data_IF_462000636248
#
_entry.id   IF_462000636248
#
_cell.length_a   1.000
_cell.length_b   1.000
_cell.length_c   1.000
_cell.angle_alpha   90.00
_cell.angle_beta   90.00
_cell.angle_gamma   90.00
#
_symmetry.space_group_name_H-M   'P 1'
#
loop_
_entity.id
_entity.type
_entity.pdbx_description
1 polymer ?
#
# COMPACT_ATOMS: atom_id res chain seq x y z
N UNK A 1 11.16 -52.38 54.70
CA UNK A 1 10.02 -51.63 54.36
C UNK A 1 10.82 -50.62 53.07
N UNK A 2 10.91 -50.22 52.08
CA UNK A 2 11.09 -49.80 51.59
C UNK A 2 10.43 -48.96 51.35
N UNK A 3 10.60 -47.71 51.18
CA UNK A 3 9.81 -46.11 50.85
C UNK A 3 9.97 -45.44 49.50
N UNK A 4 9.09 -45.87 48.53
CA UNK A 4 8.89 -45.54 47.35
C UNK A 4 8.74 -43.94 47.20
N UNK A 5 9.74 -42.83 46.97
CA UNK A 5 9.54 -41.96 46.34
C UNK A 5 8.54 -41.16 45.42
N UNK A 6 7.61 -40.78 45.08
CA UNK A 6 6.90 -40.50 43.91
C UNK A 6 7.46 -38.90 43.71
N UNK A 7 8.24 -38.84 42.62
CA UNK A 7 8.28 -37.45 41.83
C UNK A 7 7.05 -37.35 41.09
N UNK A 8 6.27 -36.07 41.84
CA UNK A 8 5.25 -35.50 40.52
C UNK A 8 6.20 -34.29 39.91
N UNK A 9 6.00 -34.31 38.59
CA UNK A 9 6.45 -33.38 37.84
C UNK A 9 5.68 -32.58 37.45
N UNK A 10 5.49 -31.35 37.42
CA UNK A 10 5.07 -30.00 37.68
C UNK A 10 4.48 -30.04 35.61
N UNK A 11 2.74 -30.28 36.12
CA UNK A 11 2.57 -30.29 34.26
C UNK A 11 2.69 -28.52 33.91
N UNK A 12 3.42 -28.01 33.06
CA UNK A 12 3.53 -26.50 32.43
C UNK A 12 2.41 -26.62 31.70
N UNK A 13 1.78 -25.64 31.32
CA UNK A 13 0.69 -25.48 30.36
C UNK A 13 1.62 -24.45 29.47
N UNK A 14 1.78 -24.91 28.25
CA UNK A 14 1.80 -24.41 27.30
C UNK A 14 1.08 -23.59 26.71
N UNK A 15 1.11 -22.03 26.89
CA UNK A 15 0.72 -20.97 26.26
C UNK A 15 0.73 -21.40 25.20
N UNK A 16 0.29 -21.18 23.88
CA UNK A 16 0.53 -21.11 22.61
C UNK A 16 -0.27 -19.66 22.37
N UNK A 17 1.00 -18.45 22.82
CA UNK A 17 0.71 -17.34 22.21
C UNK A 17 0.24 -17.29 20.93
N UNK A 18 -1.13 -17.44 20.15
CA UNK A 18 -1.59 -17.20 18.81
C UNK A 18 -1.39 -15.99 18.46
N UNK A 19 -0.22 -15.78 16.95
CA UNK A 19 0.18 -15.34 16.34
C UNK A 19 -1.48 -14.02 16.05
N UNK A 20 -1.93 -12.92 16.43
CA UNK A 20 -2.91 -12.35 16.19
C UNK A 20 -2.19 -11.60 14.77
N UNK A 21 -2.33 -12.01 14.16
CA UNK A 21 -2.28 -11.55 12.38
C UNK A 21 -3.30 -10.71 12.45
N UNK A 22 -3.06 -9.40 12.08
CA UNK A 22 -3.99 -8.13 12.18
C UNK A 22 -5.18 -8.34 10.96
N UNK A 23 -6.29 -8.69 11.14
CA UNK A 23 -7.43 -9.15 10.08
C UNK A 23 -7.31 -7.82 9.56
N UNK A 24 -7.99 -8.09 8.24
CA UNK A 24 -7.81 -7.03 6.98
C UNK A 24 -9.01 -6.90 7.11
N UNK A 25 -9.46 -5.35 7.06
CA UNK A 25 -10.91 -4.52 7.11
C UNK A 25 -11.73 -5.24 5.91
N UNK A 26 -13.02 -4.91 6.12
CA UNK A 26 -13.77 -5.66 4.90
C UNK A 26 -13.89 -4.57 4.31
N UNK A 27 -13.56 -5.57 3.05
CA UNK A 27 -14.46 -4.86 1.75
C UNK A 27 -15.47 -5.21 0.98
N UNK A 28 -16.76 -4.23 0.59
CA UNK A 28 -18.29 -4.97 -0.08
C UNK A 28 -17.93 -6.20 -0.92
N UNK A 29 -18.87 -7.19 -0.16
CA UNK A 29 -18.94 -8.46 -0.69
C UNK A 29 -19.35 -8.08 -2.45
N UNK A 30 -18.71 -9.82 -3.54
CA UNK A 30 -18.88 -9.31 -4.77
C UNK A 30 -20.96 -9.69 -4.48
N UNK A 31 -21.35 -8.75 -5.60
CA UNK A 31 -23.06 -8.89 -5.12
C UNK A 31 -23.32 -9.75 -6.47
N UNK A 32 -22.35 -10.60 -7.24
CA UNK A 32 -22.93 -11.93 -8.07
C UNK A 32 -22.18 -13.16 -6.84
N UNK A 33 -21.72 -12.86 -5.74
CA UNK A 33 -21.43 -14.01 -4.76
C UNK A 33 -22.73 -13.72 -3.75
N UNK A 34 -23.19 -12.74 -3.95
CA UNK A 34 -24.32 -12.47 -2.77
C UNK A 34 -25.70 -12.77 -3.26
N UNK A 35 -25.96 -13.41 -4.40
CA UNK A 35 -27.02 -13.76 -5.22
C UNK A 35 -26.61 -15.42 -5.76
N UNK A 36 -25.60 -15.60 -5.06
CA UNK A 36 -25.30 -17.30 -5.92
C UNK A 36 -24.21 -17.71 -7.12
N UNK A 37 -24.37 -16.35 -8.10
CA UNK A 37 -23.66 -16.67 -9.45
C UNK A 37 -22.48 -16.16 -9.56
N UNK A 38 -21.62 -16.97 -9.02
CA UNK A 38 -20.35 -16.70 -8.85
C UNK A 38 -19.10 -16.80 -10.37
N UNK A 39 -20.11 -17.50 -11.34
CA UNK A 39 -19.06 -17.93 -12.30
C UNK A 39 -19.45 -16.89 -13.51
N UNK A 40 -19.55 -15.53 -12.93
CA UNK A 40 -20.21 -14.36 -13.74
C UNK A 40 -19.05 -13.20 -13.08
N UNK A 41 -18.03 -13.36 -11.78
CA UNK A 41 -17.42 -12.86 -11.22
C UNK A 41 -16.59 -12.74 -12.49
N UNK A 42 -15.85 -11.53 -12.79
CA UNK A 42 -14.96 -11.35 -13.74
C UNK A 42 -13.17 -10.44 -13.12
N UNK A 43 -12.33 -11.25 -13.77
CA UNK A 43 -11.06 -10.43 -13.47
C UNK A 43 -10.93 -9.17 -13.42
N UNK A 44 -10.65 -8.23 -12.61
CA UNK A 44 -10.39 -6.77 -12.74
C UNK A 44 -9.42 -6.38 -13.86
N UNK A 45 -10.39 -5.36 -14.73
CA UNK A 45 -9.67 -4.75 -15.71
C UNK A 45 -8.66 -4.57 -15.12
N UNK A 46 -8.53 -2.89 -14.32
CA UNK A 46 -7.48 -2.22 -14.17
C UNK A 46 -7.68 -2.66 -12.21
N UNK A 47 -6.38 -2.62 -11.65
CA UNK A 47 -6.01 -2.52 -10.34
C UNK A 47 -5.08 -1.22 -9.89
N UNK A 48 -5.83 -0.98 -9.02
CA UNK A 48 -4.54 0.24 -7.90
C UNK A 48 -3.99 -0.57 -6.29
N UNK A 49 -2.99 -0.42 -6.47
CA UNK A 49 -2.47 -0.61 -5.53
C UNK A 49 -1.83 0.28 -4.52
N UNK A 50 -1.92 0.75 -3.65
CA UNK A 50 -1.76 2.08 -2.92
C UNK A 50 -0.89 1.23 -1.48
N UNK A 51 0.42 1.93 -1.41
CA UNK A 51 1.19 1.56 -0.53
C UNK A 51 1.37 2.93 0.52
N UNK A 52 0.99 3.12 1.76
CA UNK A 52 1.10 4.35 2.35
C UNK A 52 2.40 3.87 3.55
N UNK A 53 3.16 4.86 3.52
CA UNK A 53 4.26 4.79 4.51
C UNK A 53 3.69 5.44 5.82
N UNK A 54 3.75 4.91 6.71
CA UNK A 54 3.62 4.86 8.36
C UNK A 54 4.55 5.99 9.31
N UNK A 55 5.91 6.00 8.42
CA UNK A 55 6.87 6.49 9.25
C UNK A 55 6.99 8.40 8.97
N UNK A 56 5.61 8.32 7.86
CA UNK A 56 5.70 9.65 7.23
C UNK A 56 4.35 10.65 7.86
N UNK A 57 4.34 11.73 8.87
CA UNK A 57 3.13 12.24 9.67
C UNK A 57 3.05 13.74 8.28
N UNK A 58 1.96 13.14 7.69
CA UNK A 58 1.27 14.37 6.34
C UNK A 58 0.50 15.38 7.69
N UNK A 59 0.22 15.91 6.77
CA UNK A 59 -0.76 17.11 7.39
C UNK A 59 -2.34 17.31 6.89
N UNK A 60 -3.06 17.56 7.45
CA UNK A 60 -4.81 17.27 7.31
C UNK A 60 -4.54 17.29 5.84
N UNK A 61 -4.44 19.21 5.36
CA UNK A 61 -3.87 18.82 3.37
C UNK A 61 -3.93 17.52 2.61
N UNK A 62 -2.38 17.25 3.08
CA UNK A 62 -1.99 16.07 2.19
C UNK A 62 -2.61 15.06 2.50
N UNK A 63 -3.10 14.80 3.49
CA UNK A 63 -3.85 13.21 3.72
C UNK A 63 -5.23 13.44 2.91
N UNK A 64 -6.06 15.20 2.90
CA UNK A 64 -7.80 14.58 2.20
C UNK A 64 -7.21 14.90 0.35
N UNK A 65 -5.63 15.16 0.18
CA UNK A 65 -4.98 14.94 -0.97
C UNK A 65 -5.54 13.74 -1.73
N UNK A 66 -4.29 12.98 -0.78
CA UNK A 66 -3.76 11.69 -0.98
C UNK A 66 -5.44 10.65 -1.36
N UNK A 67 -6.71 10.58 -0.20
CA UNK A 67 -7.56 10.47 -0.19
C UNK A 67 -8.24 10.58 -1.21
N UNK A 68 -8.35 11.77 -1.72
CA UNK A 68 -9.40 12.33 -2.52
C UNK A 68 -8.81 11.72 -3.89
N UNK A 69 -7.23 11.57 -3.87
CA UNK A 69 -7.09 11.23 -5.31
C UNK A 69 -7.61 9.74 -5.68
N UNK A 70 -7.30 8.72 -4.43
CA UNK A 70 -7.30 7.37 -4.67
C UNK A 70 -8.92 7.07 -4.81
N UNK A 71 -10.07 8.11 -4.12
CA UNK A 71 -11.19 7.64 -4.15
C UNK A 71 -11.96 8.01 -5.59
N UNK A 72 -11.24 8.85 -6.15
CA UNK A 72 -11.35 9.37 -7.76
C UNK A 72 -11.18 8.84 -8.70
N UNK A 73 -10.31 7.73 -8.28
CA UNK A 73 -9.59 6.30 -9.18
C UNK A 73 -10.59 4.97 -9.50
N UNK A 74 -11.39 5.09 -8.30
CA UNK A 74 -12.44 4.10 -7.66
C UNK A 74 -13.80 4.44 -8.56
N UNK A 75 -14.08 2.73 -9.20
CA UNK A 75 -14.88 2.41 -10.37
C UNK A 75 -15.93 1.23 -10.26
N UNK A 76 -16.88 1.04 -10.80
CA UNK A 76 -17.15 -0.09 -11.30
C UNK A 76 -16.01 -0.57 -12.10
N UNK A 77 -16.07 -2.33 -11.66
CA UNK A 77 -15.02 -3.20 -12.45
C UNK A 77 -13.38 -3.05 -12.14
N UNK A 78 -13.32 -1.86 -11.30
CA UNK A 78 -11.86 -1.87 -10.99
C UNK A 78 -11.44 -2.76 -9.08
N UNK A 79 -10.68 -2.51 -9.45
CA UNK A 79 -9.76 -3.78 -8.11
C UNK A 79 -8.92 -2.27 -6.95
N UNK A 80 -8.95 -2.61 -6.03
CA UNK A 80 -8.21 -2.09 -5.12
C UNK A 80 -7.92 -2.73 -3.74
N UNK A 81 -6.30 -2.85 -3.71
CA UNK A 81 -5.43 -3.24 -2.54
C UNK A 81 -4.79 -2.07 -2.04
N UNK A 82 -5.18 -2.20 -0.65
CA UNK A 82 -4.09 -0.82 0.44
C UNK A 82 -3.34 -1.58 1.56
N UNK A 83 -1.83 -1.17 1.24
CA UNK A 83 -1.38 -1.80 1.91
C UNK A 83 -0.69 -0.78 2.83
N UNK A 84 0.08 -0.91 4.08
CA UNK A 84 1.02 0.15 5.04
C UNK A 84 1.71 -0.82 5.08
N UNK A 85 3.27 -0.29 5.06
CA UNK A 85 4.22 -0.03 5.97
C UNK A 85 5.04 0.54 6.40
N UNK A 86 6.10 0.13 7.44
CA UNK A 86 7.09 0.83 8.37
C UNK A 86 8.32 0.54 8.24
N UNK A 87 9.31 0.81 9.18
CA UNK A 87 10.47 0.24 9.51
C UNK A 87 10.72 -0.69 10.20
N UNK A 88 11.13 -1.86 9.67
CA UNK A 88 11.74 -3.14 10.51
C UNK A 88 11.72 -2.92 11.82
N UNK A 89 11.97 -2.13 12.54
CA UNK A 89 12.10 -1.78 14.22
C UNK A 89 10.97 -2.03 14.67
N UNK A 90 10.00 -1.87 14.29
CA UNK A 90 8.47 -2.01 15.31
C UNK A 90 7.95 -2.98 15.25
N UNK A 91 8.81 -4.27 14.31
CA UNK A 91 8.08 -5.92 13.88
C UNK A 91 6.74 -5.84 13.34
N UNK A 92 6.24 -4.35 12.23
CA UNK A 92 5.08 -4.15 11.36
C UNK A 92 5.98 -3.86 10.20
N UNK A 93 6.04 -4.82 9.46
CA UNK A 93 6.32 -5.16 7.68
C UNK A 93 5.86 -4.11 6.91
N UNK A 94 5.21 -4.93 6.19
CA UNK A 94 4.33 -4.55 5.15
C UNK A 94 2.73 -5.73 5.65
N UNK A 95 1.58 -4.89 5.62
CA UNK A 95 0.63 -5.21 5.97
C UNK A 95 -0.49 -4.98 4.23
N UNK A 96 -1.33 -5.90 4.64
CA UNK A 96 -2.69 -5.71 3.87
C UNK A 96 -3.26 -5.22 4.75
N UNK A 97 -3.99 -3.70 4.46
CA UNK A 97 -5.36 -3.44 5.07
C UNK A 97 -6.57 -3.95 4.52
N UNK A 98 -6.57 -3.39 3.70
CA UNK A 98 -7.78 -4.07 2.88
C UNK A 98 -7.86 -4.31 1.13
N UNK A 99 -8.95 -4.84 0.90
CA UNK A 99 -8.79 -5.13 -1.02
C UNK A 99 -9.89 -5.99 -1.21
N UNK A 100 -10.39 -5.25 -2.68
CA UNK A 100 -11.28 -6.02 -3.02
C UNK A 100 -11.55 -5.39 -4.65
N UNK A 101 -12.89 -6.19 -5.35
CA UNK A 101 -13.27 -5.77 -6.70
C UNK A 101 -14.47 -5.03 -6.34
N UNK A 102 -14.89 -3.84 -6.81
CA UNK A 102 -16.02 -3.45 -7.13
C UNK A 102 -16.55 -3.63 -8.41
N UNK A 103 -17.60 -5.02 -8.48
CA UNK A 103 -18.48 -5.42 -9.36
C UNK A 103 -18.38 -4.69 -10.81
N UNK A 104 -18.33 -5.31 -11.96
CA UNK A 104 -18.75 -4.45 -13.10
C UNK A 104 -20.05 -4.20 -13.61
N UNK A 105 -20.57 -3.60 -14.71
CA UNK A 105 -21.94 -3.90 -14.33
C UNK A 105 -22.41 -5.19 -15.28
N UNK A 106 -23.51 -5.46 -14.85
CA UNK A 106 -23.75 -6.96 -15.39
C UNK A 106 -23.71 -7.48 -17.18
N UNK A 107 -23.41 -8.39 -17.43
CA UNK A 107 -23.02 -8.56 -18.92
C UNK A 107 -24.37 -9.48 -19.62
N UNK A 108 -24.97 -8.68 -20.82
CA UNK A 108 -26.16 -9.74 -21.19
C UNK A 108 -26.17 -11.33 -20.98
N UNK A 109 -24.85 -12.09 -20.70
CA UNK A 109 -24.96 -13.19 -20.63
C UNK A 109 -26.03 -13.88 -19.14
N UNK A 110 -25.21 -12.47 -18.39
CA UNK A 110 -25.67 -12.69 -16.63
C UNK A 110 -27.17 -12.40 -17.08
N UNK A 111 -27.62 -11.03 -17.93
CA UNK A 111 -29.63 -10.52 -17.60
C UNK A 111 -29.88 -11.80 -18.47
N UNK A 112 -29.93 -12.18 -19.21
CA UNK A 112 -30.18 -13.55 -20.17
C UNK A 112 -30.56 -14.94 -19.41
N UNK A 113 -29.63 -15.45 -18.76
CA UNK A 113 -29.79 -16.63 -18.19
C UNK A 113 -29.87 -16.95 -16.53
N UNK A 114 -30.04 -15.56 -15.71
CA UNK A 114 -30.11 -15.56 -14.37
C UNK A 114 -31.53 -14.78 -13.96
N UNK A 115 -32.36 -15.57 -12.86
CA UNK A 115 -33.87 -15.10 -13.17
C UNK A 115 -34.11 -14.07 -12.76
N UNK A 116 -35.28 -13.51 -13.03
CA UNK A 116 -35.55 -11.92 -12.73
C UNK A 116 -35.60 -11.67 -11.30
N UNK A 117 -35.57 -12.51 -10.21
CA UNK A 117 -35.67 -12.02 -8.87
C UNK A 117 -34.18 -11.87 -8.43
N UNK A 118 -32.79 -12.39 -8.69
CA UNK A 118 -31.91 -12.33 -8.69
C UNK A 118 -31.30 -11.51 -9.01
N UNK A 119 -31.67 -10.91 -10.45
CA UNK A 119 -31.23 -9.86 -11.42
C UNK A 119 -31.15 -8.45 -10.14
N UNK A 120 -32.54 -8.59 -9.91
CA UNK A 120 -33.31 -7.38 -8.95
C UNK A 120 -32.39 -7.30 -7.30
N UNK A 121 -32.12 -8.34 -6.60
CA UNK A 121 -31.25 -8.28 -6.04
C UNK A 121 -29.88 -7.80 -6.30
N UNK A 122 -29.04 -8.45 -6.91
CA UNK A 122 -27.97 -7.81 -8.02
C UNK A 122 -28.11 -6.44 -8.42
N UNK A 123 -28.66 -5.95 -8.93
CA UNK A 123 -28.74 -4.58 -8.96
C UNK A 123 -29.08 -3.28 -7.73
N UNK A 124 -29.47 -3.79 -6.62
CA UNK A 124 -29.80 -3.13 -5.59
C UNK A 124 -28.81 -3.55 -4.84
N UNK A 125 -27.58 -4.19 -4.92
CA UNK A 125 -26.37 -4.28 -4.27
C UNK A 125 -25.70 -3.49 -4.96
N UNK A 126 -25.66 -3.85 -6.38
CA UNK A 126 -24.17 -3.02 -7.04
C UNK A 126 -24.78 -1.92 -7.28
N UNK A 127 -25.74 -0.80 -6.82
CA UNK A 127 -25.97 0.14 -6.67
C UNK A 127 -25.57 1.06 -6.02
N UNK A 128 -25.55 -0.05 -4.96
CA UNK A 128 -24.97 0.58 -3.49
C UNK A 128 -23.30 -0.13 -2.93
N UNK A 129 -22.04 -0.64 -4.25
CA UNK A 129 -21.47 -1.26 -3.64
C UNK A 129 -20.12 -0.55 -4.14
N UNK A 130 -20.09 0.61 -5.07
CA UNK A 130 -19.07 1.75 -5.09
C UNK A 130 -19.19 2.87 -3.86
N UNK A 131 -20.50 3.01 -3.46
CA UNK A 131 -20.38 4.06 -2.67
C UNK A 131 -20.01 3.30 -1.09
N UNK A 132 -19.97 2.46 -0.94
CA UNK A 132 -19.89 1.31 0.48
C UNK A 132 -18.36 1.26 0.23
N UNK A 133 -18.01 0.91 -0.75
CA UNK A 133 -16.18 0.68 -0.95
C UNK A 133 -15.68 2.34 -1.16
N UNK A 134 -16.46 2.78 -1.32
CA UNK A 134 -15.22 4.31 -1.47
C UNK A 134 -15.37 4.78 0.35
N UNK A 135 -16.47 4.76 1.07
CA UNK A 135 -16.69 4.97 2.30
C UNK A 135 -15.55 4.11 3.17
N UNK A 136 -15.52 2.70 3.08
CA UNK A 136 -14.69 2.05 3.43
C UNK A 136 -13.17 2.16 3.02
N UNK A 137 -12.63 2.18 1.79
CA UNK A 137 -11.90 2.61 1.74
C UNK A 137 -10.83 3.99 2.15
N UNK A 138 -12.03 5.30 2.27
CA UNK A 138 -11.71 6.69 3.03
C UNK A 138 -11.26 5.79 4.22
N UNK A 139 -11.99 5.11 5.22
CA UNK A 139 -11.92 5.36 6.48
C UNK A 139 -10.74 3.69 6.61
N UNK A 140 -10.24 3.22 5.77
CA UNK A 140 -8.86 2.33 5.79
C UNK A 140 -7.75 3.42 5.91
N UNK A 141 -7.77 4.58 5.13
CA UNK A 141 -6.47 5.20 5.12
C UNK A 141 -6.95 6.52 5.92
N UNK A 142 -7.94 6.78 6.25
CA UNK A 142 -7.93 7.89 7.77
C UNK A 142 -7.15 7.01 8.84
N UNK A 143 -7.53 5.88 9.17
CA UNK A 143 -6.89 4.55 9.74
C UNK A 143 -5.63 4.40 9.51
N UNK A 144 -4.85 4.07 8.89
CA UNK A 144 -3.26 4.51 8.89
C UNK A 144 -3.03 5.90 8.93
N UNK A 145 -3.12 6.90 7.97
CA UNK A 145 -2.60 8.19 8.78
C UNK A 145 -2.73 8.32 10.19
N UNK A 146 -3.53 8.47 10.57
CA UNK A 146 -4.09 8.47 12.44
C UNK A 146 -2.64 7.73 12.86
N UNK A 147 -2.73 6.49 12.24
CA UNK A 147 -1.43 5.42 13.45
C UNK A 147 0.25 6.17 13.09
N UNK A 148 0.16 6.39 12.10
CA UNK A 148 1.45 7.29 11.84
C UNK A 148 2.14 7.88 12.41
N UNK A 149 3.77 7.17 12.62
CA UNK A 149 4.38 7.71 13.65
C UNK A 149 5.44 8.41 13.21
N UNK A 150 5.49 9.87 13.46
CA UNK A 150 6.46 10.50 12.69
C UNK A 150 7.80 10.30 13.75
N UNK A 151 9.24 10.43 13.15
CA UNK A 151 10.13 10.54 14.09
C UNK A 151 10.57 9.45 14.83
N UNK A 152 10.18 7.78 13.63
CA UNK A 152 11.15 7.17 13.74
C UNK A 152 12.61 7.08 12.73
N UNK A 153 13.67 7.20 13.55
CA UNK A 153 14.90 7.04 12.75
C UNK A 153 15.34 6.69 11.52
N UNK A 154 14.29 5.02 10.82
CA UNK A 154 14.50 4.67 10.31
C UNK A 154 13.39 4.58 9.02
N UNK A 155 13.49 4.34 8.25
CA UNK A 155 12.78 3.96 6.76
C UNK A 155 13.21 2.92 5.93
N UNK A 156 12.73 1.79 5.94
CA UNK A 156 12.89 0.84 4.97
C UNK A 156 12.06 0.26 3.63
N UNK A 157 12.19 1.91 3.40
CA UNK A 157 11.54 1.94 1.96
C UNK A 157 11.76 1.10 0.56
N UNK A 158 12.99 0.71 0.59
CA UNK A 158 13.31 -0.20 -0.53
C UNK A 158 12.72 -1.65 -0.16
N UNK A 159 13.07 -2.24 0.95
CA UNK A 159 13.02 -3.72 0.70
C UNK A 159 11.53 -3.48 1.27
N UNK A 160 10.63 -3.33 1.49
CA UNK A 160 8.85 -2.70 1.64
C UNK A 160 8.38 -2.53 0.21
N UNK A 161 9.18 -2.03 -0.60
CA UNK A 161 9.02 -1.79 -2.20
C UNK A 161 9.18 -3.06 -3.04
N UNK A 162 10.23 -3.88 -2.54
CA UNK A 162 10.74 -5.22 -3.07
C UNK A 162 9.62 -5.92 -2.78
N UNK A 163 9.38 -6.16 -1.28
CA UNK A 163 8.43 -7.10 -1.27
C UNK A 163 7.22 -6.62 -1.15
N UNK A 164 6.17 -5.62 -1.62
CA UNK A 164 5.36 -5.43 -2.53
C UNK A 164 5.05 -5.34 -3.82
N UNK A 165 5.95 -5.20 -4.54
CA UNK A 165 6.22 -5.59 -5.89
C UNK A 165 5.71 -6.75 -6.48
N UNK A 166 5.96 -7.93 -5.81
CA UNK A 166 5.59 -9.31 -5.67
C UNK A 166 3.99 -9.30 -5.75
N UNK A 167 3.11 -8.82 -4.93
CA UNK A 167 1.68 -8.68 -5.08
C UNK A 167 1.35 -7.95 -6.25
N UNK A 168 1.92 -6.73 -6.61
CA UNK A 168 1.10 -6.02 -7.76
C UNK A 168 2.11 -7.11 -9.14
N UNK A 169 3.21 -7.89 -8.93
CA UNK A 169 3.34 -9.00 -10.14
C UNK A 169 2.41 -10.03 -10.38
N UNK A 170 1.85 -10.42 -9.11
CA UNK A 170 0.72 -11.58 -9.43
C UNK A 170 -0.19 -11.19 -9.46
N UNK A 171 -0.82 -9.81 -9.59
CA UNK A 171 -2.07 -9.40 -9.85
C UNK A 171 -2.75 -9.70 -11.61
N UNK A 172 -4.05 -10.67 -11.93
CA UNK A 172 -4.91 -10.61 -12.74
C UNK A 172 -4.86 -9.62 -13.62
N UNK A 173 -4.89 -8.55 -13.01
CA UNK A 173 -5.72 -7.15 -13.67
C UNK A 173 -5.09 -7.00 -15.00
N UNK A 174 -5.71 -6.50 -15.73
CA UNK A 174 -5.01 -6.22 -17.28
C UNK A 174 -4.51 -4.99 -17.27
N UNK A 175 -4.45 -3.98 -16.52
CA UNK A 175 -3.27 -2.52 -16.52
C UNK A 175 -3.46 -2.82 -14.73
N UNK A 176 -2.15 -2.42 -14.50
CA UNK A 176 -1.76 -2.03 -13.17
C UNK A 176 -1.37 -0.89 -12.23
N UNK A 177 -1.84 -0.35 -11.90
CA UNK A 177 -1.00 1.22 -11.23
C UNK A 177 -0.88 0.85 -9.52
N UNK A 178 0.18 1.51 -9.46
CA UNK A 178 0.78 1.93 -8.07
C UNK A 178 0.99 3.08 -7.46
N UNK A 179 0.53 3.59 -6.30
CA UNK A 179 0.51 5.20 -5.72
C UNK A 179 1.10 4.91 -4.29
N UNK A 180 1.91 5.29 -4.51
CA UNK A 180 3.63 4.80 -3.55
C UNK A 180 2.89 6.61 -2.58
N UNK A 181 2.49 6.39 -1.58
CA UNK A 181 2.23 7.84 -0.80
C UNK A 181 3.43 7.58 0.69
N UNK A 182 4.33 8.33 0.48
CA UNK A 182 5.43 8.44 1.04
C UNK A 182 6.73 9.45 0.61
N UNK A 183 7.44 10.07 1.72
CA UNK A 183 8.28 11.27 1.54
C UNK A 183 9.42 10.56 0.81
N UNK A 184 9.71 9.11 0.30
CA UNK A 184 10.77 8.36 -0.28
C UNK A 184 12.30 8.77 0.40
N UNK A 185 12.38 8.90 1.58
CA UNK A 185 13.52 9.13 2.42
C UNK A 185 14.17 8.25 3.12
N UNK A 186 14.71 7.26 2.11
CA UNK A 186 15.23 5.94 2.57
C UNK A 186 16.42 6.25 3.96
N UNK A 187 15.78 5.48 4.82
CA UNK A 187 16.56 5.18 6.13
C UNK A 187 16.99 3.98 6.75
N UNK A 188 17.82 2.96 6.23
CA UNK A 188 17.98 1.77 6.46
C UNK A 188 19.37 1.42 6.38
N UNK A 189 19.47 -0.05 6.75
CA UNK A 189 20.99 -0.95 6.47
C UNK A 189 21.18 -0.59 5.23
N UNK A 190 20.72 -0.91 3.78
CA UNK A 190 20.74 -0.98 2.76
C UNK A 190 21.68 0.25 2.27
N UNK A 191 20.75 1.77 2.60
CA UNK A 191 21.38 3.04 2.50
C UNK A 191 20.21 3.71 3.03
N UNK A 192 21.23 5.04 3.50
CA UNK A 192 20.81 6.31 4.18
C UNK A 192 20.32 7.86 3.00
N UNK A 193 19.53 8.48 3.25
CA UNK A 193 19.73 9.24 2.65
C UNK A 193 19.72 10.52 3.01
N UNK A 194 20.16 10.11 4.36
CA UNK A 194 20.45 11.20 5.59
C UNK A 194 22.00 10.97 6.11
N UNK A 195 22.53 12.43 6.16
CA UNK A 195 24.07 12.41 6.89
C UNK A 195 23.72 13.42 8.27
N UNK A 196 24.77 13.28 8.95
CA UNK A 196 24.39 14.26 9.96
C UNK A 196 23.24 14.86 10.45
N UNK A 197 22.39 14.31 10.35
CA UNK A 197 20.79 15.00 10.71
C UNK A 197 20.71 15.36 9.78
N UNK A 198 20.57 15.20 8.51
CA UNK A 198 20.00 16.22 7.29
C UNK A 198 19.78 15.51 6.24
N UNK A 199 19.24 15.62 5.18
CA UNK A 199 18.51 15.09 3.80
C UNK A 199 19.88 15.38 3.44
N UNK A 200 21.02 14.66 2.33
CA UNK A 200 22.21 14.80 2.05
C UNK A 200 21.78 14.78 0.34
N UNK A 201 22.97 15.49 -0.96
CA UNK A 201 22.03 15.38 -1.81
C UNK A 201 22.82 13.81 -2.40
N UNK A 202 21.86 12.89 -2.66
CA UNK A 202 21.53 11.61 -3.36
C UNK A 202 22.14 12.37 -4.63
N UNK A 203 23.44 11.00 -4.82
CA UNK A 203 24.28 10.63 -6.21
C UNK A 203 23.22 9.43 -7.01
N UNK A 204 22.45 9.21 -7.47
CA UNK A 204 21.52 8.38 -8.03
C UNK A 204 22.19 7.09 -9.02
N UNK A 205 23.12 7.40 -9.18
CA UNK A 205 24.13 6.06 -9.71
C UNK A 205 24.81 5.22 -9.04
N UNK A 206 25.50 5.98 -7.96
CA UNK A 206 25.87 5.16 -6.60
C UNK A 206 25.40 4.68 -5.57
N UNK A 207 23.99 5.35 -5.18
CA UNK A 207 23.39 5.30 -4.36
C UNK A 207 22.64 3.70 -5.27
N UNK A 208 21.83 3.53 -6.42
CA UNK A 208 21.68 2.73 -7.23
C UNK A 208 22.58 1.27 -7.18
N UNK A 209 23.90 1.79 -7.34
CA UNK A 209 24.85 0.34 -7.51
C UNK A 209 24.56 -0.04 -6.23
N UNK A 210 24.17 0.61 -5.71
CA UNK A 210 24.14 -0.75 -4.13
C UNK A 210 23.07 -0.85 -4.07
N UNK A 211 22.29 -0.57 -4.21
CA UNK A 211 20.75 -1.33 -4.80
C UNK A 211 20.81 -2.85 -5.12
N UNK A 212 21.22 -2.30 -6.43
CA UNK A 212 21.47 -3.59 -7.44
C UNK A 212 22.69 -4.92 -6.91
N UNK A 213 23.65 -4.35 -6.27
CA UNK A 213 24.65 -5.23 -5.81
C UNK A 213 24.17 -6.14 -4.50
N UNK A 214 23.01 -5.35 -4.01
CA UNK A 214 22.45 -5.97 -2.63
C UNK A 214 21.34 -6.87 -2.94
N UNK A 215 20.48 -6.73 -4.67
CA UNK A 215 19.85 -7.59 -4.99
C UNK A 215 18.37 -7.24 -3.94
N UNK A 216 18.40 -5.54 -4.38
CA UNK A 216 17.39 -5.09 -3.66
C UNK A 216 16.18 -4.44 -4.76
N UNK A 217 16.78 -4.80 -5.95
CA UNK A 217 15.74 -4.24 -6.95
C UNK A 217 14.06 -5.14 -6.59
N UNK A 218 13.00 -4.57 -6.68
CA UNK A 218 11.65 -5.35 -6.87
C UNK A 218 11.31 -5.97 -8.13
N UNK A 219 9.70 -6.16 -9.01
CA UNK A 219 9.59 -6.67 -9.89
C UNK A 219 8.16 -6.29 -9.98
N UNK A 220 7.60 -4.87 -10.34
CA UNK A 220 6.18 -4.18 -10.63
C UNK A 220 5.58 -5.30 -11.60
N UNK A 221 6.05 -5.97 -12.55
CA UNK A 221 5.35 -7.00 -13.94
C UNK A 221 4.82 -5.70 -14.52
N UNK A 222 5.69 -4.55 -14.90
CA UNK A 222 5.08 -3.68 -16.21
C UNK A 222 4.02 -2.21 -15.57
N UNK A 223 3.31 -2.84 -14.03
CA UNK A 223 2.58 -1.38 -13.63
C UNK A 223 3.31 -0.09 -13.61
N UNK A 224 2.33 0.66 -14.19
CA UNK A 224 2.75 2.58 -13.78
C UNK A 224 2.95 2.80 -12.49
N UNK A 225 3.71 3.22 -11.49
CA UNK A 225 4.15 3.57 -10.69
C UNK A 225 4.19 4.97 -10.38
N UNK A 226 3.00 5.56 -9.41
CA UNK A 226 3.22 7.13 -9.44
C UNK A 226 3.54 7.07 -7.80
N UNK A 227 4.06 8.52 -7.30
CA UNK A 227 4.79 8.91 -6.29
C UNK A 227 4.03 10.22 -5.77
N UNK A 228 3.14 9.70 -4.27
CA UNK A 228 2.56 11.23 -3.88
C UNK A 228 3.76 11.35 -2.39
N UNK A 229 4.00 12.83 -2.42
CA UNK A 229 4.81 13.19 -0.98
C UNK A 229 6.24 13.04 -0.93
N UNK A 230 6.91 12.59 -2.29
CA UNK A 230 8.22 12.28 -2.41
C UNK A 230 8.53 14.32 -1.58
N UNK A 231 9.92 13.73 -0.76
CA UNK A 231 10.53 14.86 -0.21
C UNK A 231 9.95 15.96 0.66
N UNK A 232 8.38 15.43 1.28
CA UNK A 232 7.37 16.10 2.03
C UNK A 232 8.32 15.93 3.25
N UNK A 233 8.18 17.13 4.48
CA UNK A 233 8.83 16.95 5.79
C UNK A 233 7.41 17.16 6.89
N UNK A 234 7.40 16.59 7.55
CA UNK A 234 6.49 16.63 8.81
C UNK A 234 7.09 17.95 9.86
N UNK A 235 6.22 19.34 9.92
CA UNK A 235 6.80 20.44 10.55
C UNK A 235 7.12 20.19 11.78
N UNK A 236 7.71 19.18 12.77
CA UNK A 236 8.17 19.12 13.86
C UNK A 236 9.20 18.77 14.02
N UNK A 237 10.18 17.84 12.66
CA UNK A 237 10.93 17.53 11.82
C UNK A 237 12.49 18.01 12.14
N UNK A 238 12.49 19.12 11.19
CA UNK A 238 13.48 20.23 10.88
C UNK A 238 12.37 21.40 10.11
N UNK A 239 13.17 22.88 11.02
CA UNK A 239 12.85 23.72 11.46
C UNK A 239 11.45 24.29 10.82
N UNK A 240 10.86 25.44 11.94
CA UNK A 240 9.49 25.71 12.18
C UNK A 240 9.22 26.41 10.63
N UNK A 241 10.23 26.19 9.04
CA UNK A 241 9.94 27.19 7.93
C UNK A 241 10.23 26.13 6.55
N UNK A 242 11.06 24.86 7.15
CA UNK A 242 10.85 24.27 5.48
C UNK A 242 10.09 22.92 5.54
N UNK A 243 8.85 22.81 4.81
CA UNK A 243 7.95 21.28 4.66
C UNK A 243 8.57 20.49 3.36
N UNK A 244 9.55 20.95 2.77
CA UNK A 244 9.66 20.13 1.52
C UNK A 244 11.47 20.63 1.31
N UNK A 245 11.80 19.44 0.93
CA UNK A 245 12.98 19.37 0.34
C UNK A 245 13.88 20.51 -0.80
N UNK A 246 14.73 21.48 -0.99
CA UNK A 246 15.21 22.15 -1.91
C UNK A 246 15.47 21.31 -3.60
N UNK A 247 15.36 22.08 -4.13
CA UNK A 247 15.46 21.93 -5.53
C UNK A 247 16.77 21.22 -5.68
N UNK A 248 17.36 21.28 -5.21
CA UNK A 248 18.86 20.52 -5.63
C UNK A 248 19.08 18.81 -4.90
N UNK A 249 18.40 19.03 -4.01
CA UNK A 249 17.90 17.77 -3.20
C UNK A 249 16.94 16.58 -3.63
N UNK A 250 15.89 17.33 -4.34
CA UNK A 250 14.78 16.68 -4.55
C UNK A 250 14.78 16.36 -5.88
N UNK A 251 15.34 17.24 -6.79
CA UNK A 251 15.95 16.79 -8.59
C UNK A 251 17.00 14.98 -8.76
N UNK A 252 17.60 14.76 -7.60
CA UNK A 252 18.44 13.60 -7.30
C UNK A 252 17.49 12.84 -6.84
N UNK A 253 16.93 13.13 -5.97
CA UNK A 253 15.74 11.96 -5.38
C UNK A 253 14.94 11.53 -6.21
N UNK A 254 14.29 12.59 -6.82
CA UNK A 254 13.42 11.68 -8.24
C UNK A 254 13.97 11.41 -9.44
N UNK A 255 15.51 11.16 -9.95
CA UNK A 255 16.02 10.85 -10.55
C UNK A 255 16.40 9.26 -10.13
N UNK A 256 16.34 9.14 -8.70
CA UNK A 256 16.73 7.40 -7.92
C UNK A 256 15.54 6.72 -8.08
N UNK A 257 14.19 7.88 -7.70
CA UNK A 257 13.11 6.57 -7.21
C UNK A 257 12.51 6.48 -9.05
N UNK A 258 13.02 7.33 -9.79
CA UNK A 258 12.57 7.19 -11.07
C UNK A 258 13.16 5.99 -11.71
N UNK A 259 14.42 6.02 -11.82
CA UNK A 259 15.71 4.55 -12.13
C UNK A 259 14.65 3.96 -11.34
N UNK A 260 15.16 3.50 -9.98
CA UNK A 260 14.26 2.59 -9.11
C UNK A 260 13.53 1.48 -9.65
N UNK A 261 12.19 2.46 -10.09
CA UNK A 261 11.04 1.92 -10.60
C UNK A 261 11.15 1.25 -11.74
N UNK A 262 11.95 2.21 -12.89
CA UNK A 262 12.42 1.75 -14.09
C UNK A 262 13.19 -0.10 -13.89
N UNK A 263 14.29 0.39 -12.90
CA UNK A 263 14.91 -1.28 -12.90
C UNK A 263 14.21 -2.41 -12.41
N UNK A 264 13.36 -1.98 -11.30
CA UNK A 264 11.90 -3.20 -10.88
C UNK A 264 11.22 -3.14 -11.60
N UNK A 265 11.01 -3.34 -13.32
CA UNK A 265 10.23 -3.67 -14.21
C UNK A 265 8.77 -2.82 -14.24
N UNK A 266 9.09 -1.58 -13.56
CA UNK A 266 8.20 -0.61 -13.58
C UNK A 266 7.83 0.63 -14.59
N UNK A 267 6.68 1.10 -14.66
CA UNK A 267 6.87 2.55 -15.73
C UNK A 267 6.94 3.44 -14.54
N UNK A 268 7.88 4.51 -14.81
CA UNK A 268 7.33 5.94 -13.65
C UNK A 268 6.56 6.44 -14.48
N UNK A 269 5.31 6.37 -13.39
CA UNK A 269 3.85 7.40 -13.63
C UNK A 269 4.66 9.08 -12.78
N UNK A 270 3.80 9.57 -12.70
CA UNK A 270 3.82 11.00 -11.88
C UNK A 270 4.56 10.96 -10.73
N UNK A 271 5.57 11.59 -10.85
CA UNK A 271 6.41 11.77 -8.99
C UNK A 271 6.14 13.58 -8.41
N UNK A 272 5.58 13.07 -7.67
CA UNK A 272 4.96 14.24 -7.45
C UNK A 272 5.79 14.92 -5.95
N UNK A 273 6.06 16.32 -6.22
CA UNK A 273 6.89 17.19 -5.28
C UNK A 273 6.05 17.74 -4.67
N UNK A 274 5.64 17.96 -3.43
CA UNK A 274 4.57 16.38 -3.08
C UNK A 274 3.41 16.14 -3.44
N UNK A 275 2.44 16.75 -4.14
CA UNK A 275 1.46 16.43 -4.86
C UNK A 275 1.85 15.65 -6.47
N UNK A 276 0.60 14.76 -6.69
CA UNK A 276 0.42 14.95 -7.99
C UNK A 276 -0.53 15.86 -8.67
N UNK A 277 -0.27 16.32 -9.92
CA UNK A 277 -0.78 17.20 -10.57
C UNK A 277 -2.23 16.76 -11.48
N UNK A 278 -1.97 15.46 -11.97
CA UNK A 278 -2.33 14.40 -12.69
C UNK A 278 -3.65 13.27 -12.06
N UNK A 279 -4.23 12.56 -12.84
CA UNK A 279 -5.15 11.39 -12.32
C UNK A 279 -4.27 10.23 -12.45
N UNK A 280 -4.76 9.31 -11.03
CA UNK A 280 -4.13 7.70 -11.26
C UNK A 280 -4.87 6.97 -12.68
#
# INVERSE_FOLDING_TARGET
MRKAWIFAVPFFPLFFWGVVGAKELPFPQSCYELIGETKYIQEPKDALFVFVDESVGFDENMVERAVSLILRWLDEGKAIEVFRFSSFSKDRYTEKVMGGLIDPPPSDEFLDNVRRSERLKFEQCHKKQLLLAKAQVKQALLGIFSSSSPGIGHSDIIYNLKTLSSHVKTSKAKQKKVLIVSDMLENSSITSFYASGHVRRIDPSQDMAKIEKGGFLGDFGGAEVSVFGLGYFARSELSKKETYLDPERLGPLKAFWAEYIKKSNGKAGEIGAPILLGNL
#
